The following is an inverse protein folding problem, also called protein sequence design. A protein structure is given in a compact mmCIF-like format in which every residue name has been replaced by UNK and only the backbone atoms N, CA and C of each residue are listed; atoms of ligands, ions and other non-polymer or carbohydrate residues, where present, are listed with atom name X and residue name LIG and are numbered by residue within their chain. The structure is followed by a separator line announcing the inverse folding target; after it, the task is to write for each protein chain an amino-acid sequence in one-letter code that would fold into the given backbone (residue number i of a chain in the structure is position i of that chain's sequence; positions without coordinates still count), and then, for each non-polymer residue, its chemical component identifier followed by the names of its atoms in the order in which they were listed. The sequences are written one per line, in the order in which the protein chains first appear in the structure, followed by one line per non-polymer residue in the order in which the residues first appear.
data_IF_293134338803
#
_entry.id   IF_293134338803
#
_cell.length_a   1.000
_cell.length_b   1.000
_cell.length_c   1.000
_cell.angle_alpha   90.00
_cell.angle_beta   90.00
_cell.angle_gamma   90.00
#
_symmetry.space_group_name_H-M   'P 1'
#
loop_
_entity.id
_entity.type
_entity.pdbx_description
1 polymer ?
#
# COMPACT_ATOMS: atom_id res chain seq x y z
N UNK A 1 -30.95 -1.58 -29.88
CA UNK A 1 -30.45 -1.08 -28.83
C UNK A 1 -29.77 -2.39 -28.42
N UNK A 2 -28.62 -2.75 -27.98
CA UNK A 2 -28.09 -4.15 -28.19
C UNK A 2 -28.29 -3.90 -26.41
N UNK A 3 -28.56 -4.75 -26.04
CA UNK A 3 -28.89 -4.92 -24.12
C UNK A 3 -27.56 -5.41 -23.90
N UNK A 4 -27.23 -4.49 -22.87
CA UNK A 4 -25.92 -5.01 -21.99
C UNK A 4 -25.66 -5.90 -21.70
N UNK A 5 -24.84 -7.12 -21.64
CA UNK A 5 -24.28 -8.29 -20.60
C UNK A 5 -24.73 -7.78 -19.28
N UNK A 6 -24.65 -9.41 -18.62
CA UNK A 6 -24.66 -9.07 -17.13
C UNK A 6 -23.05 -8.68 -17.05
N UNK A 7 -22.92 -7.55 -16.33
CA UNK A 7 -21.36 -6.86 -15.58
C UNK A 7 -20.98 -8.18 -14.76
N UNK A 8 -19.94 -8.88 -15.45
CA UNK A 8 -19.03 -9.91 -14.28
C UNK A 8 -17.70 -8.90 -13.51
N UNK A 9 -17.43 -9.01 -12.67
CA UNK A 9 -16.31 -9.02 -12.39
C UNK A 9 -14.98 -10.03 -12.51
N UNK A 10 -14.95 -10.14 -13.66
CA UNK A 10 -13.16 -10.66 -14.07
C UNK A 10 -12.20 -10.36 -13.69
N UNK A 11 -11.01 -10.65 -13.38
CA UNK A 11 -9.37 -9.95 -13.85
C UNK A 11 -9.52 -8.90 -15.19
N UNK A 12 -9.20 -7.75 -15.36
CA UNK A 12 -9.22 -7.06 -16.07
C UNK A 12 -7.93 -7.33 -17.30
N UNK A 13 -7.28 -7.64 -16.72
CA UNK A 13 -6.03 -7.72 -16.88
C UNK A 13 -5.61 -9.41 -16.61
N UNK A 14 -5.56 -10.37 -17.48
CA UNK A 14 -5.13 -11.51 -17.40
C UNK A 14 -3.66 -11.89 -16.92
N UNK A 15 -3.30 -13.04 -15.83
CA UNK A 15 -1.74 -13.57 -15.58
C UNK A 15 -0.40 -13.47 -16.64
N UNK A 16 -1.09 -13.81 -18.30
CA UNK A 16 -0.61 -13.52 -19.08
C UNK A 16 -0.07 -12.52 -19.90
N UNK A 17 -0.77 -11.49 -19.76
CA UNK A 17 -0.59 -10.03 -20.21
C UNK A 17 0.29 -9.02 -19.77
N UNK A 18 1.24 -9.26 -20.63
CA UNK A 18 2.57 -8.63 -20.41
C UNK A 18 2.25 -7.08 -20.88
N UNK A 19 2.36 -5.88 -19.73
CA UNK A 19 1.98 -4.74 -19.60
C UNK A 19 3.20 -3.66 -20.35
N UNK A 20 2.86 -2.53 -21.01
CA UNK A 20 4.06 -1.53 -21.47
C UNK A 20 2.93 -0.44 -20.99
N UNK A 21 4.45 0.58 -21.23
CA UNK A 21 3.93 1.81 -20.58
C UNK A 21 3.65 2.72 -22.07
N UNK A 22 3.53 3.50 -22.62
CA UNK A 22 3.36 4.68 -23.35
C UNK A 22 4.47 5.03 -24.61
N UNK A 23 5.56 4.72 -23.75
CA UNK A 23 7.13 4.03 -24.84
C UNK A 23 7.14 2.88 -24.90
N UNK A 24 6.39 1.78 -24.93
CA UNK A 24 7.09 0.31 -25.38
C UNK A 24 7.04 -0.44 -24.29
N UNK A 25 7.67 0.18 -23.00
CA UNK A 25 8.41 -0.72 -22.29
C UNK A 25 7.89 -1.31 -21.66
N UNK A 26 8.23 -2.90 -21.02
CA UNK A 26 7.77 -3.79 -20.12
C UNK A 26 7.69 -3.12 -18.63
N UNK A 27 6.43 -3.66 -18.20
CA UNK A 27 6.19 -3.10 -16.89
C UNK A 27 6.18 -4.34 -15.93
N UNK A 28 7.65 -4.41 -15.59
CA UNK A 28 7.74 -5.58 -14.84
C UNK A 28 8.14 -4.81 -13.22
N UNK A 29 8.07 -5.77 -12.09
CA UNK A 29 8.71 -5.17 -11.03
C UNK A 29 9.76 -4.04 -11.04
N UNK A 30 11.16 -4.41 -12.02
CA UNK A 30 12.30 -3.59 -11.91
C UNK A 30 11.86 -2.79 -12.38
N UNK A 31 10.98 -2.59 -13.82
CA UNK A 31 10.31 -1.44 -13.84
C UNK A 31 9.58 -0.15 -12.88
N UNK A 32 9.12 -0.74 -12.32
CA UNK A 32 8.39 -0.11 -11.19
C UNK A 32 9.29 0.31 -10.27
N UNK A 33 10.34 -0.54 -9.94
CA UNK A 33 11.34 0.35 -8.57
C UNK A 33 12.09 1.27 -9.36
N UNK A 34 12.73 1.32 -11.10
CA UNK A 34 13.28 2.00 -11.80
C UNK A 34 12.59 3.61 -11.37
N UNK A 35 10.77 2.97 -12.36
CA UNK A 35 10.21 4.42 -12.03
C UNK A 35 10.03 5.48 -10.50
N UNK A 36 9.98 4.68 -9.73
CA UNK A 36 9.72 5.36 -8.48
C UNK A 36 10.95 5.89 -7.95
N UNK A 37 12.26 5.68 -8.47
CA UNK A 37 13.77 6.78 -8.24
C UNK A 37 13.64 7.59 -9.06
N UNK A 38 13.28 7.01 -10.56
CA UNK A 38 13.17 8.52 -11.48
C UNK A 38 11.78 9.59 -11.07
N UNK A 39 11.07 9.03 -10.32
CA UNK A 39 9.74 10.35 -10.06
C UNK A 39 10.44 10.88 -8.99
N UNK A 40 11.06 10.29 -7.89
CA UNK A 40 11.81 10.91 -6.73
C UNK A 40 12.82 11.76 -7.07
N UNK A 41 13.75 11.58 -8.06
CA UNK A 41 14.49 12.34 -8.75
C UNK A 41 14.63 13.34 -9.56
N UNK A 42 13.46 13.45 -10.07
CA UNK A 42 12.56 14.82 -11.17
C UNK A 42 11.46 15.75 -10.36
N UNK A 43 11.17 15.27 -9.32
CA UNK A 43 10.32 15.95 -8.37
C UNK A 43 11.26 16.88 -7.16
N UNK A 44 12.40 16.15 -6.91
CA UNK A 44 13.16 17.21 -5.88
C UNK A 44 13.53 18.99 -5.98
N UNK A 45 12.61 19.47 -5.35
CA UNK A 45 13.26 20.75 -5.65
C UNK A 45 11.87 21.79 -6.08
N UNK A 46 10.59 21.63 -6.63
CA UNK A 46 9.60 21.97 -7.26
C UNK A 46 8.54 21.84 -5.76
N UNK A 47 8.31 22.52 -5.11
CA UNK A 47 7.26 22.05 -3.96
C UNK A 47 7.54 20.98 -3.54
N UNK A 48 6.75 20.24 -2.26
CA UNK A 48 6.44 19.28 -1.49
C UNK A 48 6.15 18.05 -1.58
N UNK A 49 6.77 17.65 -2.82
CA UNK A 49 5.75 16.07 -2.99
C UNK A 49 5.91 14.67 -1.84
N UNK A 50 5.36 13.95 -1.96
CA UNK A 50 4.93 13.11 -0.68
C UNK A 50 4.41 11.86 -1.27
N UNK A 51 5.86 10.71 -1.34
CA UNK A 51 5.73 9.27 -1.76
C UNK A 51 5.61 8.48 -0.11
N UNK A 52 5.54 8.67 0.79
CA UNK A 52 6.23 10.22 1.60
C UNK A 52 6.98 10.20 1.70
N UNK A 53 7.84 11.54 1.50
CA UNK A 53 9.07 12.36 0.84
C UNK A 53 9.37 12.88 2.72
N UNK A 54 9.87 12.53 3.61
CA UNK A 54 10.37 13.19 4.98
C UNK A 54 8.99 13.71 5.27
N UNK A 55 7.73 13.03 4.87
CA UNK A 55 6.57 14.01 5.32
C UNK A 55 5.81 13.14 6.42
N UNK A 56 4.45 13.84 6.94
CA UNK A 56 4.14 13.29 8.20
C UNK A 56 2.88 11.66 7.77
N UNK A 57 3.35 10.32 8.22
CA UNK A 57 3.00 9.22 7.70
C UNK A 57 1.23 9.47 8.02
N UNK A 58 0.47 8.54 6.96
CA UNK A 58 -0.61 8.98 6.78
C UNK A 58 -1.38 8.66 8.18
N UNK A 59 -2.61 9.60 9.00
CA UNK A 59 -3.28 9.03 9.51
C UNK A 59 -4.73 8.10 9.62
N UNK A 60 -4.64 7.19 10.19
CA UNK A 60 -5.41 6.29 9.67
C UNK A 60 -6.28 6.17 11.17
N UNK A 61 -7.55 6.49 11.13
CA UNK A 61 -8.57 6.67 12.30
C UNK A 61 -9.54 4.86 12.47
N UNK A 62 -9.46 4.38 13.32
CA UNK A 62 -9.79 3.25 13.44
C UNK A 62 -10.89 2.87 14.44
N UNK A 63 -12.11 2.57 14.17
CA UNK A 63 -12.69 2.07 15.70
C UNK A 63 -12.66 1.03 16.15
N UNK A 64 -12.12 0.78 17.48
CA UNK A 64 -11.98 -0.46 18.17
C UNK A 64 -13.33 -0.57 19.44
N UNK A 65 -13.49 -1.90 19.82
CA UNK A 65 -13.90 -2.16 20.91
C UNK A 65 -13.07 -1.94 21.90
N UNK A 66 -14.07 -0.82 23.39
CA UNK A 66 -13.16 -0.91 24.52
C UNK A 66 -11.96 -2.21 24.79
N UNK A 67 -12.63 -3.58 24.99
CA UNK A 67 -12.00 -4.76 25.29
C UNK A 67 -10.69 -4.40 23.95
N UNK A 68 -11.24 -4.44 22.69
CA UNK A 68 -9.74 -4.78 21.46
C UNK A 68 -9.14 -3.69 22.38
N UNK A 69 -9.19 -2.38 22.34
CA UNK A 69 -8.47 -1.52 22.75
C UNK A 69 -7.43 -2.11 24.13
N UNK A 70 -7.72 -2.15 25.09
CA UNK A 70 -6.96 -2.25 25.94
C UNK A 70 -6.13 -4.26 25.63
N UNK A 71 -6.91 -4.95 25.01
CA UNK A 71 -5.71 -5.99 24.23
C UNK A 71 -4.31 -5.65 23.72
N UNK A 72 -4.33 -4.96 22.86
CA UNK A 72 -4.06 -3.95 21.99
C UNK A 72 -2.76 -3.30 22.82
N UNK A 73 -3.05 -2.15 24.17
CA UNK A 73 -2.27 -1.65 25.19
C UNK A 73 -1.82 -2.22 25.74
N UNK A 74 -2.20 -3.58 26.41
CA UNK A 74 -1.29 -4.39 26.72
C UNK A 74 -0.58 -5.75 26.04
N UNK A 75 -0.98 -5.47 25.06
CA UNK A 75 0.22 -6.42 24.19
C UNK A 75 1.20 -5.60 24.08
N UNK A 76 1.32 -4.47 23.40
CA UNK A 76 2.34 -3.09 23.33
C UNK A 76 3.11 -2.94 24.19
N UNK A 77 2.80 -3.43 25.45
CA UNK A 77 3.34 -3.15 26.64
C UNK A 77 3.90 -4.00 26.84
N UNK A 78 3.91 -5.47 27.06
CA UNK A 78 4.37 -6.64 26.98
C UNK A 78 5.41 -7.03 25.69
N UNK A 79 5.59 -6.03 24.76
CA UNK A 79 6.37 -6.35 23.19
C UNK A 79 7.41 -5.02 23.70
N UNK A 80 7.46 -3.98 24.65
CA UNK A 80 7.95 -2.90 24.79
C UNK A 80 7.98 -2.12 24.22
N UNK A 81 6.52 -1.66 23.12
CA UNK A 81 6.46 -1.09 21.68
C UNK A 81 5.51 -0.24 22.34
N UNK A 82 5.58 0.89 21.51
CA UNK A 82 4.46 1.89 21.24
C UNK A 82 3.19 0.98 20.66
N UNK A 83 1.78 1.76 20.93
CA UNK A 83 0.81 1.31 20.13
C UNK A 83 1.13 1.33 18.73
N UNK A 84 1.39 2.56 18.25
CA UNK A 84 1.95 2.53 17.07
C UNK A 84 2.23 1.65 16.31
N UNK A 85 3.53 1.39 16.86
CA UNK A 85 4.35 0.76 16.43
C UNK A 85 3.96 -0.97 16.00
N UNK A 86 3.53 -1.42 17.90
CA UNK A 86 3.04 -2.36 17.74
C UNK A 86 1.93 -2.88 16.59
N UNK A 87 0.80 -1.91 16.28
CA UNK A 87 -0.10 -2.10 15.43
C UNK A 87 0.62 -2.15 14.34
N UNK A 88 1.16 -1.46 13.50
CA UNK A 88 1.96 -1.45 12.01
C UNK A 88 3.02 -3.00 12.18
N UNK A 89 3.35 -2.85 13.10
CA UNK A 89 4.60 -4.48 13.28
C UNK A 89 3.41 -5.92 12.74
N UNK A 90 2.10 -5.92 12.93
CA UNK A 90 1.48 -7.09 13.89
C UNK A 90 0.26 -6.58 12.04
N UNK A 91 -0.15 -5.67 11.77
CA UNK A 91 -0.73 -5.67 10.34
C UNK A 91 0.56 -5.92 9.04
N UNK A 92 1.74 -5.86 9.28
CA UNK A 92 2.52 -5.89 8.15
C UNK A 92 2.96 -7.31 8.09
N UNK A 93 3.37 -8.12 9.29
CA UNK A 93 3.34 -9.54 9.50
C UNK A 93 2.31 -10.52 9.60
N UNK A 94 0.88 -10.16 9.18
CA UNK A 94 -0.33 -10.60 8.64
C UNK A 94 -0.62 -10.35 7.05
N UNK A 95 -0.05 -9.54 6.91
CA UNK A 95 -0.01 -9.03 5.02
C UNK A 95 0.70 -10.03 4.79
N UNK A 96 1.87 -10.42 5.04
CA UNK A 96 3.53 -11.06 4.01
C UNK A 96 2.77 -12.43 4.35
N UNK A 97 1.86 -13.24 5.51
CA UNK A 97 1.44 -14.34 5.93
C UNK A 97 0.47 -14.99 5.02
N UNK A 98 0.37 -14.05 3.93
CA UNK A 98 -0.97 -14.17 3.16
C UNK A 98 -0.76 -13.97 1.72
N UNK A 99 0.66 -14.06 1.48
CA UNK A 99 0.97 -13.97 0.41
C UNK A 99 2.11 -15.39 0.01
#
# INVERSE_FOLDING_TARGET
MSKAGPYRLAVDIPESEVLHDSQGRVVDEAYVDGAVVEALARVRGRGRPSLSESGESPLLRVRLSRELDEAVRKAANDAGASRSEWVRKVLDQATHRTG
#
